data_IF_184824663230
#
_entry.id   IF_184824663230
#
_cell.length_a   1.000
_cell.length_b   1.000
_cell.length_c   1.000
_cell.angle_alpha   90.00
_cell.angle_beta   90.00
_cell.angle_gamma   90.00
#
_symmetry.space_group_name_H-M   'P 1'
#
loop_
_entity.id
_entity.type
_entity.pdbx_description
1 polymer ?
#
# COMPACT_ATOMS: atom_id res chain seq x y z
N UNK A 1 23.55 27.45 -7.38
CA UNK A 1 22.81 28.20 -5.66
C UNK A 1 21.73 28.58 -6.66
N UNK A 2 20.25 28.39 -6.52
CA UNK A 2 19.01 29.29 -6.67
C UNK A 2 18.14 28.68 -5.77
N UNK A 3 17.80 28.38 -4.07
CA UNK A 3 16.46 28.34 -3.88
C UNK A 3 15.30 28.87 -4.19
N UNK A 4 14.02 28.80 -4.82
CA UNK A 4 12.78 29.25 -5.00
C UNK A 4 11.85 29.11 -3.63
N UNK A 5 11.82 29.87 -3.04
CA UNK A 5 11.23 30.05 -1.79
C UNK A 5 9.81 31.15 -2.16
N UNK A 6 8.68 30.36 -2.78
CA UNK A 6 7.43 31.03 -3.08
C UNK A 6 6.75 31.62 -1.64
N UNK A 7 7.04 32.84 -1.00
CA UNK A 7 5.89 33.29 0.10
C UNK A 7 4.64 33.75 -0.41
N UNK A 8 3.58 33.30 0.10
CA UNK A 8 2.38 34.25 -0.37
C UNK A 8 1.93 34.33 0.94
N UNK A 9 1.57 35.94 1.54
CA UNK A 9 1.07 36.26 2.60
C UNK A 9 -0.18 37.17 2.39
N UNK A 10 -0.84 37.45 3.20
CA UNK A 10 -2.09 38.77 3.17
C UNK A 10 -2.75 37.98 2.83
N UNK A 11 -4.44 38.07 3.33
CA UNK A 11 -5.02 39.54 4.31
C UNK A 11 -5.86 39.15 5.15
N UNK A 12 -6.21 40.02 6.18
CA UNK A 12 -6.77 39.53 7.21
C UNK A 12 -8.03 40.78 6.79
N UNK A 13 -9.35 39.70 7.25
CA UNK A 13 -10.62 40.68 7.30
C UNK A 13 -11.17 40.44 8.55
N UNK A 14 -11.60 41.49 9.97
CA UNK A 14 -11.84 41.88 10.53
C UNK A 14 -13.26 41.62 10.76
N UNK A 15 -14.35 41.53 11.74
CA UNK A 15 -15.44 42.02 12.19
C UNK A 15 -16.48 40.82 11.97
N UNK A 16 -17.47 40.80 13.09
CA UNK A 16 -17.87 41.63 14.04
C UNK A 16 -19.18 40.36 15.04
N UNK A 17 -18.83 40.86 16.29
CA UNK A 17 -20.02 39.87 17.26
C UNK A 17 -21.47 39.88 17.13
N UNK A 18 -22.48 39.18 17.56
CA UNK A 18 -23.77 39.44 17.95
C UNK A 18 -23.80 38.07 19.02
N UNK A 19 -24.03 38.25 20.32
CA UNK A 19 -25.08 37.21 20.38
C UNK A 19 -26.53 37.42 20.56
N UNK A 20 -27.22 36.04 20.47
CA UNK A 20 -29.09 36.30 20.94
C UNK A 20 -28.97 34.76 21.28
N UNK A 21 -29.62 34.93 22.92
CA UNK A 21 -30.26 33.97 23.20
C UNK A 21 -31.62 33.18 22.94
N UNK A 22 -32.31 32.40 23.13
CA UNK A 22 -34.00 32.27 23.14
C UNK A 22 -34.25 31.11 22.43
N UNK A 23 -34.75 30.08 22.76
CA UNK A 23 -35.94 29.02 22.23
C UNK A 23 -35.62 27.58 22.69
N UNK A 24 -36.20 27.63 23.83
CA UNK A 24 -36.82 26.07 24.40
C UNK A 24 -37.66 26.02 22.96
N UNK A 25 -38.12 24.78 22.37
CA UNK A 25 -39.26 24.33 21.62
C UNK A 25 -39.21 22.52 21.58
N UNK A 26 -40.01 22.39 22.48
CA UNK A 26 -39.88 20.67 22.79
C UNK A 26 -40.28 20.02 21.59
N UNK A 27 -39.47 18.97 20.33
CA UNK A 27 -40.10 18.09 19.60
C UNK A 27 -40.24 16.67 20.14
N UNK A 28 -41.24 15.69 19.37
CA UNK A 28 -41.82 14.72 19.85
C UNK A 28 -40.09 13.32 19.08
N UNK A 29 -40.01 12.31 20.45
CA UNK A 29 -39.19 11.68 20.11
C UNK A 29 -40.03 10.42 18.98
N UNK A 30 -39.36 10.87 17.66
CA UNK A 30 -39.76 9.24 16.76
C UNK A 30 -38.35 8.64 16.48
N UNK A 31 -38.68 7.55 17.06
CA UNK A 31 -38.05 6.23 16.94
C UNK A 31 -37.45 5.87 15.60
N UNK A 32 -35.97 6.21 15.64
CA UNK A 32 -35.49 5.83 14.24
C UNK A 32 -34.99 3.85 14.56
N UNK A 33 -35.43 3.70 13.76
CA UNK A 33 -34.41 1.81 13.64
C UNK A 33 -33.14 2.46 13.25
N UNK A 34 -32.55 1.64 13.81
CA UNK A 34 -30.62 1.39 13.84
C UNK A 34 -30.68 0.60 12.38
N UNK A 35 -30.58 0.80 11.47
CA UNK A 35 -30.39 0.64 10.00
C UNK A 35 -28.58 0.88 10.19
N UNK A 36 -27.77 -0.19 11.16
CA UNK A 36 -26.46 -0.37 11.26
C UNK A 36 -26.65 -0.40 9.48
N UNK A 37 -25.48 0.37 8.79
CA UNK A 37 -25.15 0.00 7.47
C UNK A 37 -24.11 -0.66 7.54
N UNK A 38 -24.98 -2.22 6.81
CA UNK A 38 -24.70 -3.36 6.29
C UNK A 38 -23.07 -2.98 5.21
N UNK A 39 -22.50 -1.92 5.35
CA UNK A 39 -21.02 -2.14 4.57
C UNK A 39 -20.72 -3.43 3.77
N UNK A 40 -21.63 -4.25 3.36
CA UNK A 40 -21.09 -5.27 2.19
C UNK A 40 -21.35 -4.50 1.09
N UNK A 41 -20.96 -3.86 0.95
CA UNK A 41 -20.73 -3.03 -0.33
C UNK A 41 -18.72 -3.44 -1.26
N UNK A 42 -19.70 -4.64 -2.28
CA UNK A 42 -18.80 -4.65 -3.27
C UNK A 42 -17.57 -3.81 -3.45
N UNK A 43 -16.68 -3.82 -2.74
CA UNK A 43 -15.36 -2.48 -2.74
C UNK A 43 -15.12 -3.39 -4.15
N UNK A 44 -15.38 -2.67 -5.21
CA UNK A 44 -14.12 -2.47 -5.98
C UNK A 44 -13.24 -1.95 -4.55
N UNK A 45 -12.36 -2.96 -4.39
CA UNK A 45 -10.89 -2.43 -2.84
C UNK A 45 -10.25 -1.19 -3.04
N UNK A 46 -10.84 -0.12 -3.04
CA UNK A 46 -9.95 1.30 -3.21
C UNK A 46 -8.66 0.80 -2.85
N UNK A 47 -7.27 1.19 -3.91
CA UNK A 47 -5.85 1.07 -3.41
C UNK A 47 -5.30 2.37 -2.57
N UNK A 48 -4.46 2.10 -2.13
CA UNK A 48 -3.88 3.28 -0.99
C UNK A 48 -4.43 3.64 -0.01
N UNK A 49 -4.73 2.48 1.37
CA UNK A 49 -5.55 2.74 1.71
C UNK A 49 -4.46 1.22 3.35
N UNK A 50 -4.41 1.95 4.57
CA UNK A 50 -3.96 0.90 5.76
C UNK A 50 -4.80 0.15 5.99
N UNK A 51 -4.82 -1.19 6.26
CA UNK A 51 -5.51 -2.21 6.71
C UNK A 51 -4.98 -2.81 8.20
N UNK A 52 -5.12 -4.03 8.42
CA UNK A 52 -5.20 -5.07 9.56
C UNK A 52 -4.80 -5.71 8.72
N UNK A 53 -5.23 -6.15 7.39
CA UNK A 53 -4.79 -7.20 6.65
C UNK A 53 -4.88 -6.91 5.08
N UNK A 54 -4.26 -7.83 4.65
CA UNK A 54 -4.11 -7.92 3.07
C UNK A 54 -5.64 -8.72 2.46
N UNK A 55 -6.41 -7.97 1.28
CA UNK A 55 -6.93 -8.66 0.60
C UNK A 55 -6.68 -9.51 -0.22
N UNK A 56 -7.23 -10.51 -0.60
CA UNK A 56 -7.30 -11.57 -1.76
C UNK A 56 -6.56 -11.05 -3.23
N UNK A 57 -5.63 -11.16 -4.02
CA UNK A 57 -5.88 -10.53 -5.19
C UNK A 57 -5.31 -8.98 -4.74
N UNK A 58 -4.58 -8.57 -3.86
CA UNK A 58 -4.11 -7.13 -3.89
C UNK A 58 -2.61 -7.43 -2.99
N UNK A 59 -2.03 -6.81 -3.01
CA UNK A 59 -0.49 -6.26 -2.53
C UNK A 59 -0.45 -5.06 -1.71
N UNK A 60 0.83 -5.25 -0.71
CA UNK A 60 0.43 -3.71 0.30
C UNK A 60 2.33 -3.60 0.10
N UNK A 61 2.38 -2.19 -0.31
CA UNK A 61 3.84 -1.70 -0.10
C UNK A 61 4.67 -1.22 0.66
N UNK A 62 4.01 -1.23 2.22
CA UNK A 62 4.58 -0.69 3.38
C UNK A 62 3.85 -1.24 4.74
N UNK A 63 4.52 -1.36 5.73
CA UNK A 63 3.91 -1.87 7.16
C UNK A 63 4.33 -0.98 8.06
N UNK A 64 3.46 -0.90 9.05
CA UNK A 64 3.53 -0.23 10.05
C UNK A 64 3.14 -0.62 11.31
N UNK A 65 3.98 -0.79 12.40
CA UNK A 65 3.56 -1.94 13.42
C UNK A 65 3.90 -0.76 14.51
N UNK A 66 2.63 -1.09 15.34
CA UNK A 66 1.93 0.15 16.51
C UNK A 66 1.65 -0.85 17.80
N UNK A 67 2.09 -0.10 19.09
CA UNK A 67 1.50 -0.79 20.06
C UNK A 67 0.35 0.54 20.16
N UNK A 68 -0.59 -0.65 20.84
CA UNK A 68 -2.27 -0.50 21.03
C UNK A 68 -3.02 0.41 20.32
N UNK A 69 -2.22 0.17 18.66
CA UNK A 69 -2.73 0.98 17.27
C UNK A 69 -4.43 0.11 16.99
N UNK A 70 -4.47 0.49 16.13
CA UNK A 70 -6.39 0.08 15.37
C UNK A 70 -6.07 -1.16 15.10
N UNK A 71 -5.14 -2.16 14.60
CA UNK A 71 -4.98 -3.55 14.39
C UNK A 71 -4.64 -4.26 15.29
N UNK A 72 -4.59 -3.72 16.81
CA UNK A 72 -4.60 -4.45 18.02
C UNK A 72 -4.58 -3.31 19.31
N UNK A 73 -5.82 -3.03 19.96
CA UNK A 73 -5.64 -1.83 20.82
C UNK A 73 -5.10 -2.52 22.45
N UNK A 74 -4.85 -4.01 22.46
CA UNK A 74 -4.07 -4.52 23.75
C UNK A 74 -2.50 -4.92 23.70
N UNK A 75 -2.26 -5.02 22.38
CA UNK A 75 -0.85 -5.13 22.21
C UNK A 75 -0.08 -4.71 20.95
N UNK A 76 1.15 -5.62 20.48
CA UNK A 76 1.43 -4.52 18.98
C UNK A 76 0.60 -5.48 18.03
N UNK A 77 0.30 -4.58 17.04
CA UNK A 77 -0.49 -5.15 16.00
C UNK A 77 0.31 -4.24 14.49
N UNK A 78 0.27 -4.74 13.45
CA UNK A 78 1.15 -4.36 12.48
C UNK A 78 -0.28 -4.18 11.69
N UNK A 79 -0.13 -3.30 10.49
CA UNK A 79 -1.31 -2.51 9.61
C UNK A 79 -0.26 -2.61 8.06
N UNK A 80 -1.30 -2.80 7.22
CA UNK A 80 -0.15 -2.91 5.69
C UNK A 80 -0.98 -1.88 5.15
N UNK A 81 -0.10 -1.18 4.16
CA UNK A 81 -0.48 -0.08 2.88
C UNK A 81 -1.16 -0.93 2.10
N UNK A 82 -2.21 -1.20 1.71
CA UNK A 82 -2.71 -2.07 0.79
C UNK A 82 -3.00 -1.43 -0.80
N UNK A 83 -2.65 -1.77 -1.64
CA UNK A 83 -2.25 -1.15 -3.05
C UNK A 83 -2.67 -2.12 -4.15
N UNK A 84 -3.56 -1.93 -5.28
CA UNK A 84 -3.70 -2.46 -6.13
C UNK A 84 -1.80 -2.42 -6.80
N UNK A 85 -1.84 -3.86 -7.16
CA UNK A 85 -1.06 -4.30 -8.35
C UNK A 85 -0.53 -3.59 -9.63
N UNK A 86 0.50 -3.11 -9.79
CA UNK A 86 0.56 -2.23 -11.26
C UNK A 86 2.15 -2.88 -11.20
N UNK A 87 2.55 -3.05 -12.70
CA UNK A 87 3.94 -2.82 -13.19
C UNK A 87 4.82 -1.63 -12.50
N UNK A 88 5.67 -2.02 -12.45
CA UNK A 88 6.48 -0.51 -12.11
C UNK A 88 6.73 -0.46 -10.38
N UNK A 89 5.75 -0.85 -9.59
CA UNK A 89 5.34 -0.70 -7.79
C UNK A 89 6.50 -1.77 -7.47
N UNK A 90 6.84 -0.88 -6.35
CA UNK A 90 7.71 -1.80 -5.18
C UNK A 90 6.68 -2.48 -4.23
N UNK A 91 6.56 -3.93 -4.25
CA UNK A 91 5.46 -4.85 -3.42
C UNK A 91 6.02 -5.32 -2.22
N UNK A 92 5.50 -5.92 -0.73
CA UNK A 92 5.58 -6.52 -0.64
C UNK A 92 5.53 -8.31 -0.85
N UNK A 93 4.52 -8.58 -1.06
CA UNK A 93 4.37 -9.37 -1.84
C UNK A 93 3.88 -9.66 -3.37
N UNK A 94 3.99 -10.68 -3.88
CA UNK A 94 3.64 -10.87 -5.79
C UNK A 94 2.74 -11.41 -5.97
N UNK A 95 1.70 -10.50 -6.00
CA UNK A 95 0.43 -11.56 -6.22
C UNK A 95 0.24 -12.25 -7.74
N UNK A 96 -0.63 -13.23 -7.54
CA UNK A 96 -1.07 -14.34 -8.85
C UNK A 96 -1.16 -13.11 -10.26
N UNK A 97 -0.35 -13.88 -11.08
CA UNK A 97 -0.83 -13.16 -12.64
C UNK A 97 0.96 -12.27 -12.53
N UNK A 98 1.39 -11.31 -11.76
CA UNK A 98 2.55 -10.72 -11.86
C UNK A 98 3.63 -11.04 -11.49
N UNK A 99 4.77 -10.94 -12.24
CA UNK A 99 6.07 -11.44 -12.06
C UNK A 99 7.18 -10.05 -11.09
N UNK A 100 8.20 -9.65 -10.90
CA UNK A 100 8.99 -9.34 -10.18
C UNK A 100 10.16 -9.22 -10.97
N UNK A 101 10.89 -8.04 -10.97
CA UNK A 101 12.25 -7.73 -11.72
C UNK A 101 13.31 -7.56 -10.98
N UNK A 102 13.39 -6.97 -10.22
CA UNK A 102 13.92 -6.52 -9.02
C UNK A 102 13.69 -6.70 -7.18
N UNK A 103 14.73 -7.26 -6.62
CA UNK A 103 14.33 -7.44 -5.05
C UNK A 103 15.38 -7.01 -4.10
N UNK A 104 14.47 -6.09 -3.65
CA UNK A 104 15.35 -5.36 -2.33
C UNK A 104 15.00 -5.77 -0.98
N UNK A 105 16.40 -5.97 0.09
CA UNK A 105 16.15 -6.41 1.08
C UNK A 105 16.68 -5.43 2.35
N UNK A 106 16.05 -5.30 3.10
CA UNK A 106 15.99 -4.39 4.17
C UNK A 106 15.93 -4.29 5.82
N UNK A 107 16.34 -4.18 6.50
CA UNK A 107 16.84 -4.36 7.81
C UNK A 107 15.39 -3.20 8.37
N UNK A 108 14.35 -3.13 8.63
CA UNK A 108 13.10 -2.68 9.15
C UNK A 108 12.99 -1.90 8.01
N UNK A 109 12.60 -2.45 6.89
CA UNK A 109 12.21 -1.44 5.48
C UNK A 109 10.47 -1.52 5.84
N UNK A 110 9.96 -1.05 4.50
CA UNK A 110 8.72 -0.87 4.27
C UNK A 110 8.32 -2.22 4.76
N UNK A 111 8.49 -3.70 3.94
CA UNK A 111 7.57 -4.55 4.12
C UNK A 111 7.90 -5.57 5.44
N UNK A 112 9.09 -5.05 6.43
CA UNK A 112 8.59 -5.36 7.96
C UNK A 112 9.60 -4.63 8.80
N UNK A 113 8.59 -3.52 9.81
CA UNK A 113 9.21 -2.97 10.68
C UNK A 113 9.78 -3.49 11.62
N UNK A 114 10.08 -4.56 11.95
CA UNK A 114 10.83 -5.30 13.10
C UNK A 114 12.10 -6.38 12.93
N UNK A 115 12.34 -6.51 11.79
CA UNK A 115 13.24 -7.31 10.72
C UNK A 115 13.34 -7.59 9.37
N UNK A 116 14.23 -8.06 8.80
CA UNK A 116 15.12 -7.86 7.61
C UNK A 116 13.18 -7.76 6.69
N UNK A 117 12.83 -7.03 5.82
CA UNK A 117 12.19 -7.27 4.82
C UNK A 117 12.17 -7.38 3.33
N UNK A 118 11.23 -8.21 2.09
CA UNK A 118 11.95 -8.24 1.18
C UNK A 118 10.63 -7.21 0.36
N UNK A 119 11.51 -6.71 -0.37
CA UNK A 119 10.02 -5.63 -1.43
C UNK A 119 11.21 -6.33 -2.94
N UNK A 120 9.74 -6.75 -3.73
CA UNK A 120 9.71 -7.18 -5.30
C UNK A 120 9.10 -5.96 -5.74
N UNK A 121 10.08 -5.34 -7.50
CA UNK A 121 9.74 -4.79 -8.09
C UNK A 121 8.54 -5.85 -8.77
N UNK A 122 7.23 -5.47 -8.74
CA UNK A 122 6.55 -5.54 -9.33
C UNK A 122 6.93 -5.60 -11.28
N UNK A 123 6.23 -6.65 -11.78
CA UNK A 123 6.33 -6.35 -13.27
C UNK A 123 4.79 -7.32 -14.05
N UNK A 124 4.22 -6.49 -15.03
CA UNK A 124 3.43 -7.22 -15.91
C UNK A 124 4.15 -8.40 -16.23
N UNK A 125 3.93 -9.60 -16.86
CA UNK A 125 4.33 -10.37 -17.49
C UNK A 125 4.32 -10.06 -19.07
N UNK A 126 4.97 -10.13 -19.48
CA UNK A 126 5.75 -9.70 -21.12
C UNK A 126 6.43 -10.58 -21.70
N UNK A 127 6.60 -10.65 -23.39
CA UNK A 127 7.81 -11.23 -23.79
C UNK A 127 9.13 -10.33 -23.84
N UNK A 128 9.83 -10.55 -23.52
CA UNK A 128 11.33 -10.08 -24.08
C UNK A 128 11.48 -9.16 -22.62
N UNK A 129 11.32 -9.22 -21.70
CA UNK A 129 11.83 -8.91 -19.88
C UNK A 129 11.99 -9.93 -19.04
N UNK A 130 13.59 -9.50 -18.68
CA UNK A 130 13.89 -10.21 -18.03
C UNK A 130 13.28 -10.55 -16.13
N UNK A 131 12.57 -11.66 -16.03
CA UNK A 131 11.88 -12.03 -14.94
C UNK A 131 12.45 -12.41 -13.69
N UNK A 132 12.51 -12.78 -12.45
CA UNK A 132 13.01 -12.95 -11.53
C UNK A 132 11.98 -14.68 -11.19
N UNK A 133 11.09 -14.78 -11.60
CA UNK A 133 10.51 -15.84 -11.77
C UNK A 133 9.41 -15.96 -13.08
N UNK A 134 9.37 -17.58 -13.77
CA UNK A 134 8.39 -17.51 -14.75
C UNK A 134 6.82 -17.56 -14.43
N UNK A 135 6.61 -16.61 -14.90
CA UNK A 135 5.08 -16.79 -14.11
C UNK A 135 4.11 -17.49 -15.19
N UNK A 136 3.07 -18.37 -15.09
CA UNK A 136 2.15 -19.12 -15.88
C UNK A 136 1.47 -18.59 -17.17
N UNK A 137 2.15 -19.28 -17.67
CA UNK A 137 1.61 -19.46 -19.62
C UNK A 137 2.99 -18.57 -20.39
N UNK A 138 4.50 -18.59 -19.41
CA UNK A 138 5.56 -18.49 -20.35
C UNK A 138 6.06 -19.46 -19.86
N UNK A 139 6.78 -19.22 -20.74
CA UNK A 139 8.51 -19.91 -21.03
C UNK A 139 9.54 -18.80 -20.95
N UNK A 140 10.88 -19.89 -21.02
CA UNK A 140 12.00 -18.63 -21.16
C UNK A 140 12.88 -18.53 -22.25
N UNK A 141 13.57 -18.19 -22.76
CA UNK A 141 14.55 -18.24 -23.98
C UNK A 141 16.39 -18.13 -23.33
N UNK A 142 16.64 -17.77 -21.89
CA UNK A 142 17.68 -17.19 -21.55
C UNK A 142 17.55 -17.41 -20.01
N UNK A 143 18.48 -17.60 -19.02
CA UNK A 143 18.89 -16.94 -17.87
C UNK A 143 19.62 -16.45 -17.62
N UNK A 144 19.87 -15.73 -16.58
CA UNK A 144 21.57 -14.86 -16.48
C UNK A 144 21.36 -14.99 -14.54
N UNK A 145 22.50 -15.70 -14.40
CA UNK A 145 22.69 -16.05 -12.91
C UNK A 145 23.49 -14.92 -12.17
N UNK A 146 23.54 -14.11 -11.09
CA UNK A 146 23.82 -13.26 -10.71
C UNK A 146 24.44 -13.22 -9.27
N UNK A 147 25.20 -13.45 -8.20
CA UNK A 147 25.68 -12.89 -7.34
C UNK A 147 25.23 -11.49 -6.87
N UNK A 148 24.41 -11.69 -6.09
CA UNK A 148 23.47 -10.19 -5.19
C UNK A 148 23.30 -9.19 -6.81
N UNK A 149 22.97 -10.07 -7.64
CA UNK A 149 22.00 -9.77 -8.70
C UNK A 149 20.17 -9.29 -8.08
N UNK A 150 19.96 -8.25 -9.42
CA UNK A 150 18.21 -7.88 -8.85
C UNK A 150 17.31 -9.08 -7.92
N UNK A 151 17.78 -9.93 -8.83
CA UNK A 151 16.53 -11.49 -8.04
C UNK A 151 16.79 -11.38 -6.76
N UNK A 152 17.83 -11.86 -6.20
CA UNK A 152 18.09 -12.01 -5.09
C UNK A 152 19.30 -10.92 -4.42
N UNK A 153 19.07 -9.85 -3.88
CA UNK A 153 20.62 -9.13 -3.12
C UNK A 153 21.27 -9.65 -2.08
N UNK A 154 21.15 -11.00 -1.46
CA UNK A 154 21.90 -11.72 -0.64
C UNK A 154 23.16 -12.48 -0.89
N UNK A 155 22.43 -13.23 -2.29
CA UNK A 155 22.88 -14.88 -2.52
C UNK A 155 23.05 -14.52 -4.51
N UNK A 156 22.91 -16.06 -4.46
CA UNK A 156 22.60 -16.41 -6.34
C UNK A 156 21.33 -16.10 -6.36
N UNK A 157 20.55 -15.57 -7.38
CA UNK A 157 19.50 -15.06 -8.13
C UNK A 157 19.70 -15.36 -9.68
N UNK A 158 18.60 -15.77 -10.00
CA UNK A 158 18.38 -16.24 -11.67
C UNK A 158 17.53 -15.44 -11.73
N UNK A 159 17.44 -14.29 -13.26
CA UNK A 159 16.69 -14.00 -13.73
C UNK A 159 16.97 -14.59 -15.40
N UNK A 160 15.56 -14.71 -15.80
CA UNK A 160 14.72 -15.61 -16.70
C UNK A 160 14.34 -14.74 -17.59
N UNK A 161 14.49 -14.32 -19.33
CA UNK A 161 14.41 -13.76 -20.61
C UNK A 161 12.68 -14.46 -20.99
N UNK A 162 11.65 -13.61 -20.85
CA UNK A 162 10.46 -14.31 -20.72
C UNK A 162 10.31 -14.35 -22.37
N UNK A 163 9.68 -15.56 -22.87
CA UNK A 163 9.11 -15.65 -24.11
C UNK A 163 7.40 -16.20 -23.82
N UNK A 164 6.49 -15.61 -24.80
CA UNK A 164 5.21 -16.10 -23.99
C UNK A 164 4.66 -16.77 -26.05
#
# INVERSE_FOLDING_TARGET
MKRSRIRTAITAATGAAALALGGLAAAPAAAAPSSAPSAQESATAASGFWACTVPSGKTYSDTDRRFRGTCNPSGWGTSYYVVDPADGIWACTVPSGYTYTDTDRRYRGNCNATDYGTSYLLAEPRTGIWACTIPSGFSYTDTDRRYRGNCNPTGWGTSYLLVG
#
